data_IF_870664133756
#
_entry.id   IF_870664133756
#
_cell.length_a   1.000
_cell.length_b   1.000
_cell.length_c   1.000
_cell.angle_alpha   90.00
_cell.angle_beta   90.00
_cell.angle_gamma   90.00
#
_symmetry.space_group_name_H-M   'P 1'
#
loop_
_entity.id
_entity.type
_entity.pdbx_description
1 polymer ?
#
# COMPACT_ATOMS: atom_id res chain seq x y z
N UNK A 1 9.21 17.38 28.10
CA UNK A 1 8.30 17.62 26.96
C UNK A 1 6.95 16.50 26.98
N UNK A 2 5.54 17.29 26.85
CA UNK A 2 4.73 16.83 27.53
C UNK A 2 3.29 16.23 26.19
N UNK A 3 4.04 16.91 25.05
CA UNK A 3 2.64 16.08 24.04
C UNK A 3 3.90 14.72 23.41
N UNK A 4 3.23 13.86 23.34
CA UNK A 4 3.57 12.71 22.86
C UNK A 4 4.64 12.63 21.26
N UNK A 5 3.53 13.51 20.55
CA UNK A 5 4.26 13.58 19.07
C UNK A 5 5.19 14.47 18.63
N UNK A 6 5.54 15.01 19.82
CA UNK A 6 6.97 16.20 19.51
C UNK A 6 8.32 15.03 20.53
N UNK A 7 7.49 14.67 21.17
CA UNK A 7 8.66 13.53 21.92
C UNK A 7 9.29 12.75 20.93
N UNK A 8 9.03 12.32 19.68
CA UNK A 8 9.38 11.48 19.12
C UNK A 8 10.45 12.16 17.86
N UNK A 9 10.38 13.29 17.73
CA UNK A 9 11.18 13.87 17.14
C UNK A 9 12.29 13.95 18.11
N UNK A 10 12.71 13.73 18.97
CA UNK A 10 14.18 13.52 19.85
C UNK A 10 14.90 12.01 19.47
N UNK A 11 13.92 11.36 18.91
CA UNK A 11 14.20 10.27 18.61
C UNK A 11 14.16 9.62 17.49
N UNK A 12 13.75 10.47 16.62
CA UNK A 12 13.87 10.25 15.14
C UNK A 12 15.42 9.79 14.69
N UNK A 13 16.86 10.68 14.82
CA UNK A 13 17.96 10.23 14.41
C UNK A 13 18.48 8.60 15.13
N UNK A 14 18.13 8.66 16.04
CA UNK A 14 18.29 6.98 16.44
C UNK A 14 17.31 6.29 15.34
N UNK A 15 16.23 6.47 15.51
CA UNK A 15 15.02 5.13 14.69
C UNK A 15 15.64 5.58 13.43
N UNK A 16 16.03 6.57 12.44
CA UNK A 16 16.87 6.86 11.22
C UNK A 16 18.23 5.84 11.36
N UNK A 17 18.89 5.36 12.28
CA UNK A 17 19.91 4.88 12.15
C UNK A 17 19.74 3.22 12.00
N UNK A 18 18.50 3.18 12.92
CA UNK A 18 17.99 1.44 13.04
C UNK A 18 17.34 1.19 11.92
N UNK A 19 16.56 2.02 11.55
CA UNK A 19 14.93 1.33 11.14
C UNK A 19 15.30 2.08 9.12
N UNK A 20 16.29 2.66 9.06
CA UNK A 20 16.29 3.97 7.58
C UNK A 20 15.70 4.80 8.02
N UNK A 21 15.46 6.10 6.55
CA UNK A 21 14.71 6.64 6.22
C UNK A 21 13.07 7.35 6.88
N UNK A 22 13.04 7.70 8.02
CA UNK A 22 11.59 8.16 8.10
C UNK A 22 10.23 8.23 7.61
N UNK A 23 10.78 8.75 6.47
CA UNK A 23 9.69 8.89 4.68
C UNK A 23 9.08 7.50 4.53
N UNK A 24 9.93 6.44 4.70
CA UNK A 24 9.19 4.84 4.19
C UNK A 24 8.30 4.90 4.91
N UNK A 25 8.31 5.03 6.46
CA UNK A 25 7.21 5.02 7.70
C UNK A 25 6.43 6.09 8.05
N UNK A 26 6.19 6.88 7.04
CA UNK A 26 5.33 7.55 7.08
C UNK A 26 3.63 7.29 6.32
N UNK A 27 2.74 7.27 7.24
CA UNK A 27 1.45 6.61 6.83
C UNK A 27 0.76 7.80 6.05
N UNK A 28 1.59 8.74 5.62
CA UNK A 28 0.26 9.50 4.44
C UNK A 28 -0.15 8.81 2.91
N UNK A 29 1.35 7.90 2.84
CA UNK A 29 1.18 6.93 1.59
C UNK A 29 -0.40 5.95 1.54
N UNK A 30 -0.71 5.37 2.60
CA UNK A 30 -1.21 4.25 3.18
C UNK A 30 -2.91 5.07 3.14
N UNK A 31 -2.63 6.23 3.96
CA UNK A 31 -4.06 6.83 4.16
C UNK A 31 -4.62 7.67 2.99
N UNK A 32 -3.64 8.20 2.11
CA UNK A 32 -4.30 8.95 0.48
C UNK A 32 -4.71 7.46 -0.21
N UNK A 33 -4.25 6.57 0.10
CA UNK A 33 -5.03 5.09 -0.77
C UNK A 33 -5.89 4.75 -0.15
N UNK A 34 -6.60 4.83 0.79
CA UNK A 34 -7.85 5.10 1.13
C UNK A 34 -8.99 5.57 0.48
N UNK A 35 -8.52 6.58 -0.52
CA UNK A 35 -9.77 7.25 -1.39
C UNK A 35 -9.81 5.87 -2.17
N UNK A 36 -8.61 5.10 -2.63
CA UNK A 36 -8.86 4.59 -4.16
C UNK A 36 -9.78 2.97 -3.66
N UNK A 37 -9.63 3.03 -2.56
CA UNK A 37 -10.40 1.68 -1.94
C UNK A 37 -11.90 2.26 -1.85
N UNK A 38 -12.16 3.77 -1.20
CA UNK A 38 -13.79 3.58 -1.09
C UNK A 38 -14.19 3.97 -2.55
N UNK A 39 -13.63 4.17 -3.58
CA UNK A 39 -14.21 4.42 -4.96
C UNK A 39 -14.13 2.78 -5.37
N UNK A 40 -13.55 2.10 -5.02
CA UNK A 40 -13.83 0.59 -5.32
C UNK A 40 -14.68 -0.10 -4.65
N UNK A 41 -15.05 0.18 -3.67
CA UNK A 41 -16.40 0.01 -2.76
C UNK A 41 -17.55 0.54 -3.45
N UNK A 42 -17.31 1.95 -3.38
CA UNK A 42 -18.42 2.39 -3.88
C UNK A 42 -19.18 1.86 -5.55
N UNK A 43 -18.77 1.72 -6.45
CA UNK A 43 -18.63 1.68 -7.94
C UNK A 43 -18.41 0.02 -7.94
N UNK A 44 -18.66 -0.93 -7.19
CA UNK A 44 -18.55 -1.93 -7.20
C UNK A 44 -20.24 -2.33 -7.21
N UNK A 45 -20.81 -4.29 -7.14
CA UNK A 45 -21.89 -4.53 -7.53
C UNK A 45 -22.47 -4.42 -6.14
N UNK A 46 -21.64 -4.66 -5.21
CA UNK A 46 -22.04 -4.70 -3.77
C UNK A 46 -22.77 -5.62 -3.38
N UNK A 47 -22.54 -6.79 -3.91
CA UNK A 47 -23.22 -8.58 -3.41
C UNK A 47 -22.06 -8.59 -2.53
N UNK A 48 -21.05 -8.43 -3.15
CA UNK A 48 -19.53 -8.91 -1.94
C UNK A 48 -18.33 -8.23 -1.92
N UNK A 49 -18.87 -7.01 -0.98
CA UNK A 49 -18.10 -5.87 -1.64
C UNK A 49 -16.28 -5.79 -1.25
N UNK A 50 -15.75 -7.39 -0.32
CA UNK A 50 -14.30 -7.33 0.23
C UNK A 50 -14.24 -7.89 -1.28
N UNK A 51 -15.02 -8.85 -1.70
CA UNK A 51 -14.47 -9.92 -3.12
C UNK A 51 -14.63 -8.99 -3.79
N UNK A 52 -15.49 -7.97 -4.00
CA UNK A 52 -15.38 -6.93 -5.54
C UNK A 52 -14.09 -6.07 -5.61
N UNK A 53 -13.86 -5.71 -4.14
CA UNK A 53 -12.46 -4.98 -4.20
C UNK A 53 -11.52 -5.51 -4.00
N UNK A 54 -11.57 -6.33 -3.65
CA UNK A 54 -10.15 -7.80 -3.75
C UNK A 54 -9.79 -8.06 -5.51
N UNK A 55 -11.16 -8.43 -6.11
CA UNK A 55 -10.48 -8.73 -7.46
C UNK A 55 -10.21 -7.03 -8.21
N UNK A 56 -11.12 -6.18 -8.20
CA UNK A 56 -10.72 -4.78 -8.69
C UNK A 56 -9.27 -4.48 -8.50
N UNK A 57 -8.75 -4.94 -7.11
CA UNK A 57 -7.36 -4.27 -6.61
C UNK A 57 -6.52 -5.75 -7.55
N UNK A 58 -6.64 -6.89 -7.59
CA UNK A 58 -6.02 -7.73 -8.29
C UNK A 58 -5.72 -7.90 -9.76
N UNK A 59 -6.64 -7.06 -10.41
CA UNK A 59 -6.75 -6.75 -11.86
C UNK A 59 -5.74 -5.33 -11.96
N UNK A 60 -5.68 -4.59 -10.53
CA UNK A 60 -5.02 -3.62 -11.25
C UNK A 60 -3.26 -4.06 -11.08
N UNK A 61 -3.13 -4.74 -9.94
CA UNK A 61 -1.89 -5.37 -9.69
C UNK A 61 -1.21 -5.96 -11.09
N UNK A 62 -2.29 -6.77 -11.89
CA UNK A 62 -1.93 -7.51 -12.99
C UNK A 62 -1.56 -6.39 -14.13
N UNK A 63 -2.31 -5.22 -14.11
CA UNK A 63 -1.89 -4.33 -15.19
C UNK A 63 -0.45 -3.52 -15.06
N UNK A 64 -0.53 -3.28 -13.92
CA UNK A 64 0.73 -2.94 -12.91
C UNK A 64 2.38 -3.80 -13.47
N UNK A 65 1.87 -5.49 -13.17
CA UNK A 65 2.81 -6.22 -13.44
C UNK A 65 3.29 -6.27 -14.85
N UNK A 66 1.97 -6.30 -15.74
CA UNK A 66 2.76 -6.41 -17.29
C UNK A 66 2.88 -5.52 -17.59
N UNK A 67 2.64 -3.71 -17.43
CA UNK A 67 3.22 -2.65 -17.62
C UNK A 67 4.26 -2.87 -17.38
N UNK A 68 5.13 -2.92 -16.11
CA UNK A 68 6.14 -2.87 -15.72
C UNK A 68 7.16 -3.87 -16.38
N UNK A 69 7.01 -4.91 -17.67
CA UNK A 69 7.58 -5.81 -18.06
C UNK A 69 7.62 -6.94 -17.31
N UNK A 70 6.71 -7.45 -16.53
CA UNK A 70 6.64 -8.21 -15.36
C UNK A 70 6.78 -9.57 -16.19
N UNK A 71 6.84 -10.81 -15.97
CA UNK A 71 6.12 -11.79 -16.39
C UNK A 71 6.27 -12.95 -15.48
N UNK A 72 5.96 -14.23 -15.89
CA UNK A 72 5.14 -15.48 -15.18
C UNK A 72 6.06 -16.81 -15.73
N UNK A 73 7.20 -17.05 -14.90
CA UNK A 73 7.66 -18.21 -15.33
C UNK A 73 6.57 -19.61 -15.42
N UNK A 74 6.24 -19.98 -16.24
CA UNK A 74 5.56 -21.04 -16.06
C UNK A 74 6.84 -22.47 -16.22
N UNK A 75 6.73 -23.35 -15.00
CA UNK A 75 7.58 -24.63 -14.73
C UNK A 75 7.59 -25.59 -15.53
N UNK A 76 6.64 -26.19 -16.45
CA UNK A 76 6.63 -27.03 -17.52
C UNK A 76 7.07 -26.50 -18.89
N UNK A 77 7.82 -24.91 -19.36
CA UNK A 77 8.05 -24.49 -20.39
C UNK A 77 9.48 -24.55 -20.18
N UNK A 78 9.94 -24.65 -19.05
CA UNK A 78 11.18 -24.27 -18.30
C UNK A 78 12.36 -25.77 -18.45
#
# INVERSE_FOLDING_TARGET
ITKAKFHFLVHIPAYIRHFGPALLFSTERFESFNHVFRLAAIYSNRQAPSRDTCNAFAMQDIVKHIVTGGFWVDPKTK
#
